data_IF_782199642220
#
_entry.id   IF_782199642220
#
_cell.length_a   1.000
_cell.length_b   1.000
_cell.length_c   1.000
_cell.angle_alpha   90.00
_cell.angle_beta   90.00
_cell.angle_gamma   90.00
#
_symmetry.space_group_name_H-M   'P 1'
#
loop_
_entity.id
_entity.type
_entity.pdbx_description
1 polymer ?
#
# COMPACT_ATOMS: atom_id res chain seq x y z
N UNK A 1 3.58 21.27 12.41
CA UNK A 1 4.67 20.70 12.99
C UNK A 1 4.12 19.25 12.86
N UNK A 2 5.12 18.36 12.79
CA UNK A 2 4.53 16.88 12.81
C UNK A 2 3.88 16.47 13.77
N UNK A 3 2.66 15.94 13.65
CA UNK A 3 1.78 15.05 14.65
C UNK A 3 0.40 16.29 14.73
N UNK A 4 0.16 17.28 14.35
CA UNK A 4 -0.68 18.22 14.65
C UNK A 4 -2.05 17.97 13.48
N UNK A 5 -2.13 17.20 12.76
CA UNK A 5 -3.27 17.28 11.85
C UNK A 5 -3.48 15.69 11.67
N UNK A 6 -4.96 15.45 12.09
CA UNK A 6 -4.96 14.02 11.06
C UNK A 6 -5.86 14.02 9.85
N UNK A 7 -5.69 13.12 9.08
CA UNK A 7 -6.00 12.85 7.62
C UNK A 7 -6.74 11.27 7.46
N UNK A 8 -7.17 11.15 6.03
CA UNK A 8 -7.11 9.92 5.68
C UNK A 8 -6.02 9.58 5.20
N UNK A 9 -5.38 8.49 4.50
CA UNK A 9 -4.21 7.75 4.12
C UNK A 9 -4.86 8.17 2.66
N UNK A 10 -5.64 6.76 2.83
CA UNK A 10 -6.05 6.11 1.80
C UNK A 10 -6.49 7.18 0.42
N UNK A 11 -7.84 8.24 1.13
CA UNK A 11 -8.42 9.49 0.11
C UNK A 11 -7.70 10.16 -0.92
N UNK A 12 -6.60 10.59 -0.51
CA UNK A 12 -5.58 11.49 -1.40
C UNK A 12 -4.84 10.04 -2.53
N UNK A 13 -4.62 8.87 -2.25
CA UNK A 13 -4.73 8.08 -3.21
C UNK A 13 -5.38 7.42 -4.00
N UNK A 14 -6.91 7.41 -3.37
CA UNK A 14 -7.88 7.63 -4.46
C UNK A 14 -7.97 8.92 -5.82
N UNK A 15 -7.74 9.72 -4.85
CA UNK A 15 -7.90 11.06 -6.09
C UNK A 15 -6.30 11.02 -7.03
N UNK A 16 -5.41 10.88 -6.31
CA UNK A 16 -4.19 10.45 -7.29
C UNK A 16 -4.85 9.20 -8.42
N UNK A 17 -4.50 7.94 -8.00
CA UNK A 17 -5.39 7.10 -8.79
C UNK A 17 -6.38 7.46 -10.24
N UNK A 18 -7.20 8.39 -9.08
CA UNK A 18 -8.38 9.16 -10.55
C UNK A 18 -7.80 9.89 -11.50
N UNK A 19 -6.74 10.46 -10.97
CA UNK A 19 -5.65 11.43 -11.66
C UNK A 19 -5.24 11.02 -13.19
N UNK A 20 -4.58 9.78 -12.48
CA UNK A 20 -3.85 8.78 -13.45
C UNK A 20 -4.68 8.31 -14.59
N UNK A 21 -6.17 7.40 -13.64
CA UNK A 21 -7.30 6.90 -14.66
C UNK A 21 -7.34 8.18 -16.04
N UNK A 22 -7.67 9.55 -15.59
CA UNK A 22 -8.33 10.14 -16.68
C UNK A 22 -6.93 11.18 -17.28
N UNK A 23 -5.37 10.92 -17.19
CA UNK A 23 -4.19 11.06 -18.09
C UNK A 23 -4.29 9.73 -18.94
N UNK A 24 -4.40 8.96 -18.55
CA UNK A 24 -4.08 7.33 -19.19
C UNK A 24 -5.75 6.11 -19.47
N UNK A 25 -6.13 6.64 -20.62
CA UNK A 25 -7.23 6.07 -20.76
C UNK A 25 -7.53 4.73 -20.80
N UNK A 26 -6.46 4.00 -21.16
CA UNK A 26 -6.94 2.59 -22.21
C UNK A 26 -5.21 1.75 -21.10
N UNK A 27 -4.71 2.33 -20.60
CA UNK A 27 -3.01 1.62 -19.98
C UNK A 27 -3.57 1.09 -18.70
N UNK A 28 -4.65 1.70 -17.88
CA UNK A 28 -4.68 1.67 -16.40
C UNK A 28 -6.01 1.44 -15.48
N UNK A 29 -5.81 0.33 -14.61
CA UNK A 29 -7.32 -0.51 -14.44
C UNK A 29 -6.76 -0.67 -12.62
N UNK A 30 -7.92 -0.25 -11.96
CA UNK A 30 -8.34 -1.04 -10.13
C UNK A 30 -8.98 -2.04 -10.06
N UNK A 31 -8.05 -2.67 -9.64
CA UNK A 31 -9.09 -3.84 -9.18
C UNK A 31 -9.47 -3.98 -7.65
N UNK A 32 -10.63 -4.97 -7.30
CA UNK A 32 -10.92 -4.63 -6.06
C UNK A 32 -12.13 -6.00 -5.80
N UNK A 33 -12.08 -6.42 -4.41
CA UNK A 33 -13.25 -7.36 -4.62
C UNK A 33 -14.35 -6.65 -3.45
N UNK A 34 -15.59 -5.47 -4.27
CA UNK A 34 -15.68 -4.84 -3.56
C UNK A 34 -15.85 -3.44 -2.75
N UNK A 35 -14.28 -3.60 -2.30
CA UNK A 35 -13.65 -3.12 -1.18
C UNK A 35 -13.48 -1.44 -1.63
N UNK A 36 -13.30 -1.25 -2.75
CA UNK A 36 -12.62 0.58 -3.35
C UNK A 36 -13.61 1.51 -2.47
N UNK A 37 -14.70 1.82 -2.18
CA UNK A 37 -15.12 2.38 -1.84
C UNK A 37 -14.77 2.44 0.25
N UNK A 38 -14.81 1.44 0.41
CA UNK A 38 -14.60 1.60 1.87
C UNK A 38 -13.18 1.61 2.18
N UNK A 39 -12.49 1.40 1.67
CA UNK A 39 -10.50 1.31 1.08
C UNK A 39 -10.75 3.17 1.40
N UNK A 40 -11.55 4.05 0.60
CA UNK A 40 -11.88 5.37 -0.06
C UNK A 40 -11.17 5.36 -1.08
N UNK A 41 -11.34 4.77 -1.84
CA UNK A 41 -10.33 4.99 -3.48
C UNK A 41 -12.11 5.32 -4.27
N UNK A 42 -12.91 5.57 -3.55
CA UNK A 42 -14.06 5.98 -4.27
C UNK A 42 -14.13 6.86 -4.89
N UNK A 43 -13.23 8.14 -5.22
CA UNK A 43 -12.69 9.05 -6.65
C UNK A 43 -12.22 7.99 -7.72
N UNK A 44 -11.91 7.12 -7.77
CA UNK A 44 -11.78 6.31 -9.06
C UNK A 44 -13.03 6.42 -9.84
N UNK A 45 -14.05 6.34 -9.39
CA UNK A 45 -15.59 5.92 -10.02
C UNK A 45 -15.94 7.42 -10.41
N UNK A 46 -15.34 8.79 -10.49
CA UNK A 46 -15.06 9.94 -11.15
C UNK A 46 -14.18 9.63 -12.30
N UNK A 47 -13.71 8.97 -12.62
CA UNK A 47 -12.48 8.40 -13.86
C UNK A 47 -13.47 7.63 -14.67
N UNK A 48 -13.51 6.00 -14.17
CA UNK A 48 -14.31 5.36 -15.05
C UNK A 48 -15.11 4.52 -14.16
N UNK A 49 -16.29 3.72 -14.64
CA UNK A 49 -16.89 2.71 -14.14
C UNK A 49 -16.77 1.54 -14.16
N UNK A 50 -17.40 1.13 -13.19
CA UNK A 50 -17.20 -1.07 -12.89
C UNK A 50 -17.23 -1.43 -14.20
N UNK A 51 -16.25 -2.46 -14.65
CA UNK A 51 -16.49 -3.34 -15.84
C UNK A 51 -17.52 -3.91 -15.47
N UNK A 52 -18.75 -4.02 -16.50
CA UNK A 52 -18.98 -5.52 -16.64
C UNK A 52 -19.77 -5.86 -18.11
N UNK A 53 -19.59 -6.57 -18.12
CA UNK A 53 -19.44 -7.78 -19.12
C UNK A 53 -20.65 -8.48 -19.85
N UNK A 54 -21.56 -8.23 -18.70
CA UNK A 54 -23.00 -9.33 -18.57
C UNK A 54 -24.22 -8.51 -19.33
N UNK A 55 -25.12 -9.20 -20.35
CA UNK A 55 -25.94 -8.10 -20.29
C UNK A 55 -26.92 -7.45 -19.07
N UNK A 56 -27.15 -5.83 -19.68
CA UNK A 56 -27.93 -5.56 -18.96
C UNK A 56 -29.49 -6.04 -18.90
N UNK A 57 -30.24 -6.03 -17.77
CA UNK A 57 -31.81 -6.65 -17.51
C UNK A 57 -32.40 -5.01 -17.28
N UNK A 58 -33.91 -5.29 -17.34
CA UNK A 58 -34.90 -4.37 -17.21
C UNK A 58 -34.35 -3.88 -15.38
N UNK A 59 -34.26 -5.31 -14.33
CA UNK A 59 -33.85 -4.99 -13.39
C UNK A 59 -32.68 -4.33 -12.62
N UNK A 60 -31.85 -4.23 -13.65
CA UNK A 60 -30.64 -3.93 -13.12
C UNK A 60 -30.73 -2.02 -13.37
N UNK A 61 -31.66 -1.42 -12.67
CA UNK A 61 -31.48 0.01 -13.06
C UNK A 61 -30.13 0.99 -12.21
N UNK A 62 -29.14 0.08 -11.79
CA UNK A 62 -28.28 0.73 -11.00
C UNK A 62 -27.19 1.07 -12.66
N UNK A 63 -27.84 0.70 -13.74
CA UNK A 63 -26.96 0.91 -14.86
C UNK A 63 -25.72 2.09 -14.95
N UNK A 64 -26.12 2.79 -14.32
CA UNK A 64 -25.21 4.38 -13.85
C UNK A 64 -23.55 3.95 -13.79
N UNK A 65 -23.80 3.04 -12.89
CA UNK A 65 -22.86 2.51 -12.48
C UNK A 65 -21.38 1.79 -12.82
N UNK A 66 -21.98 0.83 -14.42
CA UNK A 66 -21.55 -0.01 -14.75
C UNK A 66 -21.50 0.30 -16.33
N UNK A 67 -20.23 -0.74 -17.09
CA UNK A 67 -20.27 -0.41 -17.99
C UNK A 67 -19.24 -1.24 -18.98
N UNK A 68 -19.37 -1.58 -20.20
CA UNK A 68 -18.30 -2.39 -20.58
C UNK A 68 -17.28 -2.47 -21.04
N UNK A 69 -16.87 -1.07 -21.05
CA UNK A 69 -15.38 -0.24 -20.74
C UNK A 69 -15.23 0.11 -19.97
N UNK A 70 -15.69 -0.23 -18.80
CA UNK A 70 -15.08 -0.17 -16.95
C UNK A 70 -13.77 0.09 -16.81
N UNK A 71 -12.85 0.38 -16.00
CA UNK A 71 -12.07 -0.05 -15.96
C UNK A 71 -11.36 -0.29 -14.04
N UNK A 72 -12.61 0.04 -13.42
CA UNK A 72 -12.75 -0.76 -12.11
C UNK A 72 -13.19 -2.32 -11.98
N UNK A 73 -12.26 -3.32 -11.80
CA UNK A 73 -12.86 -4.55 -11.86
C UNK A 73 -12.77 -4.87 -10.19
N UNK A 74 -14.39 -4.81 -10.14
CA UNK A 74 -14.42 -5.43 -9.36
C UNK A 74 -15.90 -6.95 -8.94
N UNK A 75 -15.13 -7.90 -8.01
CA UNK A 75 -15.58 -8.93 -8.20
C UNK A 75 -15.02 -9.87 -6.95
N UNK A 76 -16.04 -10.22 -6.11
CA UNK A 76 -15.54 -11.02 -4.76
C UNK A 76 -15.26 -12.38 -5.14
N UNK A 77 -13.83 -12.49 -5.56
CA UNK A 77 -13.04 -13.24 -5.91
C UNK A 77 -11.51 -12.75 -6.50
N UNK A 78 -10.57 -13.19 -4.90
CA UNK A 78 -9.29 -12.24 -5.30
C UNK A 78 -8.63 -13.09 -6.04
N UNK A 79 -8.83 -14.46 -6.05
CA UNK A 79 -7.95 -15.85 -7.04
C UNK A 79 -8.10 -14.82 -8.65
N UNK A 80 -9.41 -14.55 -9.01
CA UNK A 80 -10.21 -13.91 -10.26
C UNK A 80 -9.35 -12.69 -10.55
N UNK A 81 -9.38 -11.47 -9.81
CA UNK A 81 -8.71 -10.28 -10.04
C UNK A 81 -7.46 -10.60 -9.89
N UNK A 82 -6.93 -11.25 -8.87
CA UNK A 82 -5.40 -11.56 -9.13
C UNK A 82 -4.55 -12.01 -10.57
N UNK A 83 -5.63 -13.08 -11.04
CA UNK A 83 -5.47 -13.71 -12.44
C UNK A 83 -5.38 -12.55 -13.34
N UNK A 84 -6.54 -12.03 -13.45
CA UNK A 84 -6.77 -10.84 -14.32
C UNK A 84 -5.98 -9.96 -14.65
N UNK A 85 -5.34 -9.47 -13.23
CA UNK A 85 -4.03 -8.59 -13.17
C UNK A 85 -2.85 -8.75 -13.34
N UNK A 86 -1.98 -9.73 -13.25
CA UNK A 86 -1.09 -10.48 -14.08
C UNK A 86 -1.56 -10.73 -15.28
N UNK A 87 -2.29 -11.32 -16.16
CA UNK A 87 -2.65 -10.93 -17.28
C UNK A 87 -2.84 -9.59 -17.57
N UNK A 88 -3.17 -8.39 -17.50
CA UNK A 88 -2.93 -7.12 -17.34
C UNK A 88 -1.79 -6.75 -17.46
N UNK A 89 -1.07 -7.18 -16.45
CA UNK A 89 0.35 -6.52 -16.53
C UNK A 89 1.14 -7.28 -17.59
N UNK A 90 0.72 -8.28 -17.72
CA UNK A 90 1.75 -9.01 -18.45
C UNK A 90 1.77 -8.90 -20.25
N UNK A 91 0.60 -7.94 -19.83
CA UNK A 91 0.50 -7.14 -21.59
C UNK A 91 1.19 -5.36 -21.55
N UNK A 92 2.30 -5.27 -20.93
CA UNK A 92 2.64 -4.14 -20.21
C UNK A 92 1.64 -2.76 -19.71
N UNK A 93 0.35 -3.85 -19.42
CA UNK A 93 -0.62 -2.00 -19.11
C UNK A 93 -0.08 -2.29 -17.01
N UNK A 94 -0.86 -1.32 -16.68
CA UNK A 94 -0.98 -0.51 -15.21
C UNK A 94 -1.76 -1.47 -14.64
N UNK A 95 -1.55 -1.34 -13.02
CA UNK A 95 -2.68 -1.36 -12.33
C UNK A 95 -2.18 -1.07 -10.72
N UNK A 96 -3.78 -1.00 -9.95
CA UNK A 96 -3.11 -1.70 -8.49
C UNK A 96 -4.64 -2.22 -7.89
N UNK A 97 -4.21 -3.35 -7.52
CA UNK A 97 -5.20 -4.26 -6.27
C UNK A 97 -5.30 -4.31 -4.90
N UNK A 98 -6.19 -3.53 -4.28
CA UNK A 98 -6.61 -3.09 -3.71
C UNK A 98 -7.60 -4.43 -2.67
N UNK A 99 -6.76 -5.17 -1.50
CA UNK A 99 -7.83 -5.58 -0.74
C UNK A 99 -7.51 -5.45 1.07
N UNK A 100 -8.35 -6.48 1.97
CA UNK A 100 -7.74 -6.76 3.15
C UNK A 100 -6.93 -7.56 3.43
N UNK A 101 -6.03 -7.33 4.67
CA UNK A 101 -4.72 -8.25 4.94
C UNK A 101 -6.20 -9.51 5.31
N UNK A 102 -6.89 -9.66 5.96
CA UNK A 102 -7.82 -10.94 5.77
C UNK A 102 -7.93 -12.04 4.62
N UNK A 103 -8.12 -10.98 3.34
CA UNK A 103 -8.18 -11.81 2.14
C UNK A 103 -7.06 -11.66 1.49
N UNK A 104 -6.05 -11.10 1.47
CA UNK A 104 -5.40 -11.27 0.75
C UNK A 104 -4.39 -12.16 0.51
N UNK A 105 -4.27 -13.07 2.07
CA UNK A 105 -3.71 -14.66 1.74
C UNK A 105 -4.04 -15.63 1.16
N UNK A 106 -5.71 -15.17 0.16
CA UNK A 106 -6.16 -16.50 -0.37
C UNK A 106 -5.25 -16.08 -2.14
N UNK A 107 -4.62 -14.92 -2.28
CA UNK A 107 -3.66 -14.88 -3.40
C UNK A 107 -2.42 -15.13 -3.13
N UNK A 108 -2.09 -15.34 -2.10
CA UNK A 108 -0.41 -16.21 -1.56
C UNK A 108 0.25 -16.59 -2.63
N UNK A 109 -0.20 -17.91 -2.71
CA UNK A 109 0.31 -18.78 -3.98
C UNK A 109 0.42 -18.44 -4.96
N UNK A 110 -0.49 -17.33 -5.62
CA UNK A 110 -0.78 -16.66 -7.04
C UNK A 110 0.93 -15.90 -6.68
N UNK A 111 0.94 -15.23 -5.67
CA UNK A 111 1.74 -13.93 -5.80
C UNK A 111 3.47 -14.87 -5.95
N UNK A 112 3.53 -15.58 -4.97
CA UNK A 112 4.78 -16.62 -4.71
C UNK A 112 4.91 -17.39 -6.59
N UNK A 113 4.22 -17.48 -6.95
CA UNK A 113 4.49 -18.08 -8.42
C UNK A 113 4.85 -16.73 -9.89
N UNK A 114 3.94 -15.89 -9.49
CA UNK A 114 4.60 -14.59 -10.27
C UNK A 114 5.92 -13.88 -10.02
N UNK A 115 6.02 -13.97 -8.69
CA UNK A 115 7.65 -13.60 -8.42
C UNK A 115 8.68 -14.33 -8.55
N UNK A 116 8.33 -15.75 -8.81
CA UNK A 116 9.31 -16.67 -8.96
C UNK A 116 9.28 -16.59 -10.58
N UNK A 117 8.43 -16.28 -11.65
CA UNK A 117 8.29 -16.60 -12.81
C UNK A 117 8.78 -14.72 -12.88
N UNK A 118 8.98 -13.73 -12.39
CA UNK A 118 9.88 -12.15 -12.65
C UNK A 118 11.46 -12.54 -12.18
N UNK A 119 11.88 -13.54 -11.50
CA UNK A 119 12.66 -13.85 -10.77
C UNK A 119 13.93 -14.91 -12.26
N UNK A 120 12.97 -15.31 -12.86
CA UNK A 120 13.58 -16.09 -13.81
C UNK A 120 13.00 -14.97 -15.09
N UNK A 121 12.29 -14.70 -15.72
CA UNK A 121 12.42 -13.76 -16.86
C UNK A 121 13.19 -12.45 -17.13
N UNK A 122 13.62 -12.24 -16.18
CA UNK A 122 14.58 -11.09 -15.64
C UNK A 122 15.80 -11.54 -16.74
N UNK A 123 16.35 -12.69 -16.79
CA UNK A 123 17.58 -13.47 -17.33
C UNK A 123 17.56 -13.63 -18.64
N UNK A 124 16.10 -13.24 -19.13
CA UNK A 124 15.44 -13.49 -20.62
C UNK A 124 15.86 -12.14 -21.72
N UNK A 125 16.69 -12.22 -22.65
CA UNK A 125 17.45 -11.00 -23.09
C UNK A 125 15.88 -10.44 -24.48
N UNK A 126 15.52 -11.47 -24.27
CA UNK A 126 14.31 -11.37 -25.62
C UNK A 126 13.13 -10.80 -24.69
N UNK A 127 13.10 -10.87 -23.71
CA UNK A 127 11.99 -10.03 -23.19
C UNK A 127 11.98 -9.04 -22.39
N UNK A 128 10.75 -8.16 -22.79
CA UNK A 128 10.54 -6.33 -22.53
C UNK A 128 10.37 -6.30 -20.57
N UNK A 129 10.78 -5.73 -19.77
CA UNK A 129 10.22 -5.78 -18.84
C UNK A 129 8.95 -5.29 -18.64
N UNK A 130 8.17 -6.24 -17.52
CA UNK A 130 6.56 -5.50 -17.68
C UNK A 130 6.71 -4.69 -16.16
N UNK A 131 5.03 -3.90 -16.20
CA UNK A 131 4.57 -3.45 -15.21
C UNK A 131 4.76 -4.47 -14.04
N UNK A 132 4.89 -3.94 -12.59
CA UNK A 132 4.69 -4.64 -11.22
C UNK A 132 3.83 -4.35 -10.72
N UNK A 133 3.27 -5.59 -10.34
CA UNK A 133 1.57 -5.94 -9.40
C UNK A 133 2.24 -4.82 -7.94
N UNK A 134 1.16 -4.12 -8.02
CA UNK A 134 1.27 -3.58 -6.80
C UNK A 134 -0.07 -3.54 -5.87
N UNK A 135 0.09 -4.07 -4.93
CA UNK A 135 -0.82 -5.07 -3.85
C UNK A 135 -1.23 -3.76 -2.72
N UNK A 136 -2.28 -2.97 -2.29
CA UNK A 136 -3.24 -2.10 -1.51
C UNK A 136 -3.51 -3.47 -0.41
N UNK A 137 -3.06 -3.14 0.50
CA UNK A 137 -3.44 -3.85 1.84
C UNK A 137 -4.05 -2.92 3.00
N UNK A 138 -5.18 -2.95 3.21
CA UNK A 138 -5.61 -2.16 4.46
C UNK A 138 -6.67 -3.38 5.27
N UNK A 139 -7.17 -2.44 6.51
CA UNK A 139 -7.61 -3.47 7.65
C UNK A 139 -6.78 -4.53 8.25
N UNK A 140 -5.93 -4.03 8.50
CA UNK A 140 -4.30 -4.50 9.30
C UNK A 140 -5.19 -5.64 10.66
N UNK A 141 -4.60 -6.16 10.93
CA UNK A 141 -4.60 -6.73 12.70
C UNK A 141 -4.76 -5.56 13.56
N UNK A 142 -3.55 -4.74 13.14
CA UNK A 142 -3.38 -3.88 14.75
C UNK A 142 -4.54 -2.40 14.38
N UNK A 143 -5.28 -2.89 13.24
CA UNK A 143 -6.62 -2.13 13.40
C UNK A 143 -7.43 -2.30 12.45
N UNK A 144 -8.57 -3.53 13.42
CA UNK A 144 -9.46 -3.25 13.12
C UNK A 144 -10.61 -2.67 12.94
N UNK A 145 -10.89 -2.33 11.96
CA UNK A 145 -11.91 -0.97 11.41
C UNK A 145 -13.16 -1.89 11.53
N UNK A 146 -14.54 -1.80 11.22
CA UNK A 146 -15.29 -2.68 11.50
C UNK A 146 -16.10 -3.84 11.01
N UNK A 147 -14.99 -4.74 10.51
CA UNK A 147 -14.70 -6.03 10.24
C UNK A 147 -14.92 -7.08 11.10
N UNK A 148 -14.43 -6.47 12.26
CA UNK A 148 -14.50 -7.68 13.30
C UNK A 148 -13.31 -8.90 13.16
N UNK A 149 -13.41 -9.87 14.17
CA UNK A 149 -12.71 -10.64 14.29
C UNK A 149 -12.12 -12.06 13.30
N UNK A 150 -13.69 -11.87 12.42
CA UNK A 150 -13.61 -12.86 11.00
C UNK A 150 -12.92 -12.03 9.91
N UNK A 151 -12.73 -11.07 9.97
CA UNK A 151 -11.24 -10.68 9.25
C UNK A 151 -10.03 -10.38 9.23
N UNK A 152 -9.74 -10.84 10.07
CA UNK A 152 -8.37 -11.19 10.48
C UNK A 152 -8.10 -12.46 10.42
N UNK A 153 -6.39 -12.16 9.24
CA UNK A 153 -5.86 -13.64 8.99
C UNK A 153 -4.18 -12.79 8.46
N UNK A 154 -3.70 -12.10 9.42
CA UNK A 154 -2.54 -11.79 9.59
C UNK A 154 -1.29 -13.46 8.81
N UNK A 155 -0.80 -13.16 7.79
CA UNK A 155 0.33 -14.05 7.39
C UNK A 155 1.09 -13.83 6.45
N UNK A 156 0.45 -13.04 5.60
CA UNK A 156 0.56 -12.88 4.16
C UNK A 156 2.26 -12.09 4.06
N UNK A 157 2.00 -10.87 4.86
CA UNK A 157 3.21 -10.06 5.34
C UNK A 157 4.44 -10.73 5.38
N UNK A 158 4.24 -11.53 6.85
CA UNK A 158 5.17 -12.82 7.09
C UNK A 158 6.15 -13.52 5.75
N UNK A 159 5.02 -13.77 5.19
CA UNK A 159 5.37 -14.54 4.21
C UNK A 159 5.87 -14.13 3.26
N UNK A 160 5.72 -12.53 2.67
CA UNK A 160 6.74 -12.28 1.58
C UNK A 160 7.75 -11.62 2.10
N UNK A 161 7.70 -11.38 3.42
CA UNK A 161 9.17 -10.74 3.69
C UNK A 161 10.01 -11.49 3.92
N UNK A 162 9.99 -13.11 3.60
CA UNK A 162 10.91 -14.23 3.35
C UNK A 162 11.35 -13.88 2.41
N UNK A 163 10.93 -13.28 1.18
CA UNK A 163 11.47 -13.02 -0.54
C UNK A 163 12.67 -12.43 -0.33
N UNK A 164 13.16 -12.58 -1.58
CA UNK A 164 14.35 -11.40 -1.70
C UNK A 164 13.82 -9.71 -2.60
N UNK A 165 14.45 -9.42 -1.78
CA UNK A 165 14.56 -7.69 -2.05
C UNK A 165 14.32 -7.67 -3.98
N UNK A 166 14.93 -7.91 -4.48
CA UNK A 166 14.81 -7.82 -5.54
C UNK A 166 13.61 -7.96 -6.86
N UNK A 167 13.05 -8.84 -5.74
CA UNK A 167 11.68 -9.48 -6.35
C UNK A 167 10.28 -8.41 -5.85
N UNK A 168 10.37 -8.52 -4.51
CA UNK A 168 9.44 -8.24 -3.76
C UNK A 168 9.79 -6.88 -2.80
N UNK A 169 9.08 -6.14 -2.86
CA UNK A 169 8.95 -5.00 -1.93
C UNK A 169 7.94 -4.74 -0.55
N UNK A 170 8.28 -4.27 0.13
CA UNK A 170 6.97 -4.22 1.29
C UNK A 170 7.22 -3.08 1.85
N UNK A 171 5.97 -2.09 1.86
CA UNK A 171 6.05 -0.58 2.22
C UNK A 171 5.33 -0.69 3.18
N UNK A 172 5.27 -0.12 4.67
CA UNK A 172 4.53 0.28 5.77
C UNK A 172 4.77 1.93 5.56
N UNK A 173 3.98 3.21 4.77
CA UNK A 173 3.78 4.27 5.05
C UNK A 173 3.35 4.73 6.26
N UNK A 174 3.57 5.95 7.09
CA UNK A 174 3.03 6.15 8.49
C UNK A 174 2.07 7.03 8.23
N UNK A 175 1.87 7.85 7.21
CA UNK A 175 1.37 8.90 6.78
C UNK A 175 0.70 9.23 5.31
N UNK A 176 -0.31 10.03 4.70
CA UNK A 176 -0.59 10.02 3.56
C UNK A 176 0.46 10.49 3.07
N UNK A 177 1.16 11.18 2.97
CA UNK A 177 2.22 12.02 2.07
C UNK A 177 3.38 10.85 1.40
N UNK A 178 3.85 10.25 2.62
CA UNK A 178 4.84 8.94 2.78
C UNK A 178 3.71 8.11 1.59
N UNK A 179 2.53 7.62 2.01
CA UNK A 179 1.75 6.82 0.68
C UNK A 179 1.60 6.88 -0.54
N UNK A 180 1.78 8.32 -0.93
CA UNK A 180 1.72 8.97 -2.16
C UNK A 180 2.84 8.66 -2.78
N UNK A 181 3.80 9.16 -1.84
CA UNK A 181 5.33 8.67 -2.56
C UNK A 181 5.89 7.18 -2.97
N UNK A 182 5.41 6.30 -1.99
CA UNK A 182 6.02 5.07 -2.43
C UNK A 182 4.36 4.76 -3.62
N UNK A 183 3.37 4.79 -3.49
CA UNK A 183 2.41 4.64 -4.37
C UNK A 183 2.94 5.39 -6.02
N UNK A 184 3.12 6.73 -6.12
CA UNK A 184 3.95 7.06 -7.51
C UNK A 184 4.81 5.99 -7.54
N UNK A 185 5.98 6.16 -7.14
CA UNK A 185 7.52 4.59 -6.88
C UNK A 185 6.58 3.47 -7.40
N UNK A 186 5.90 2.78 -6.91
CA UNK A 186 5.65 1.53 -7.28
C UNK A 186 4.69 1.77 -8.36
N UNK A 187 3.85 2.46 -8.89
CA UNK A 187 3.05 2.60 -10.11
C UNK A 187 4.07 2.67 -11.24
N UNK A 188 5.15 3.27 -10.84
CA UNK A 188 6.31 3.17 -12.14
C UNK A 188 7.02 2.10 -12.24
N UNK A 189 7.13 1.31 -11.17
CA UNK A 189 7.90 0.42 -11.15
C UNK A 189 7.91 -0.62 -12.27
N UNK A 190 8.74 -1.42 -12.28
CA UNK A 190 8.85 -2.53 -13.73
C UNK A 190 9.45 -3.94 -12.76
N UNK A 191 9.05 -5.49 -13.19
CA UNK A 191 9.43 -6.21 -12.88
C UNK A 191 9.75 -7.02 -11.06
N UNK A 192 8.71 -5.94 -10.35
CA UNK A 192 8.46 -6.11 -9.18
C UNK A 192 6.47 -6.38 -8.94
N UNK A 193 7.17 -7.07 -7.60
CA UNK A 193 5.62 -6.90 -6.73
C UNK A 193 5.82 -6.08 -5.05
N UNK A 194 4.89 -5.22 -5.83
CA UNK A 194 5.12 -4.30 -4.30
C UNK A 194 3.75 -4.45 -3.45
N UNK A 195 4.26 -4.40 -2.20
CA UNK A 195 3.03 -4.69 -1.14
C UNK A 195 3.00 -3.43 -0.53
N UNK A 196 1.76 -2.83 -0.04
CA UNK A 196 1.45 -1.50 0.41
C UNK A 196 0.92 -1.70 1.04
N UNK A 197 1.20 -1.52 2.70
CA UNK A 197 0.50 -1.84 3.65
C UNK A 197 0.06 -0.19 4.23
N UNK A 198 -1.33 0.16 4.63
CA UNK A 198 -1.98 2.03 4.96
C UNK A 198 -3.30 1.34 5.65
N UNK A 199 -3.23 2.47 6.70
CA UNK A 199 -4.83 2.46 6.96
C UNK A 199 -5.54 3.23 6.03
N UNK A 200 -7.19 3.12 6.37
CA UNK A 200 -7.91 3.43 5.80
C UNK A 200 -8.49 4.48 6.75
N UNK A 201 -8.42 4.38 7.60
CA UNK A 201 -8.94 5.57 8.72
C UNK A 201 -7.95 6.55 9.15
N UNK A 202 -8.94 7.97 9.44
CA UNK A 202 -7.95 9.23 9.76
C UNK A 202 -7.21 9.14 10.75
N UNK A 203 -5.19 9.30 10.88
CA UNK A 203 -4.08 9.30 11.68
C UNK A 203 -3.38 10.52 11.41
N UNK A 204 -2.63 10.30 12.34
CA UNK A 204 -1.37 11.85 12.27
C UNK A 204 -0.90 11.64 10.93
N UNK A 205 -0.81 13.19 10.42
CA UNK A 205 0.73 13.15 9.66
C UNK A 205 1.55 13.85 10.52
N UNK A 206 2.86 13.38 9.85
CA UNK A 206 4.18 13.29 10.00
C UNK A 206 5.00 14.50 9.24
N UNK A 207 4.90 14.07 7.45
CA UNK A 207 5.60 14.77 6.81
C UNK A 207 5.18 15.93 6.20
N UNK A 208 5.92 16.82 5.58
CA UNK A 208 5.14 17.23 4.45
C UNK A 208 6.19 16.33 2.59
N UNK A 209 5.25 16.62 2.17
CA UNK A 209 5.44 15.61 0.34
C UNK A 209 6.79 15.81 0.12
N UNK A 210 7.86 16.98 0.31
CA UNK A 210 8.98 16.82 0.30
C UNK A 210 9.98 15.94 0.97
N UNK A 211 9.47 16.04 2.26
CA UNK A 211 10.50 15.51 3.22
C UNK A 211 9.60 13.95 3.18
N UNK A 212 8.45 13.37 3.14
CA UNK A 212 7.93 11.92 2.61
C UNK A 212 8.67 11.78 1.46
N UNK A 213 9.14 11.77 0.49
CA UNK A 213 9.96 11.67 -0.78
C UNK A 213 11.27 11.51 -0.41
N UNK A 214 11.89 12.37 0.13
CA UNK A 214 13.33 11.61 0.17
C UNK A 214 13.32 10.74 2.09
N UNK A 215 12.23 10.52 2.73
CA UNK A 215 12.39 9.69 3.33
C UNK A 215 12.03 8.21 2.79
N UNK A 216 11.25 8.41 1.60
CA UNK A 216 10.62 7.13 1.30
C UNK A 216 11.73 6.32 0.37
N UNK A 217 12.59 7.28 -0.47
CA UNK A 217 13.90 7.04 -0.80
C UNK A 217 14.75 6.50 -0.12
N UNK A 218 15.17 6.89 1.21
CA UNK A 218 16.02 5.82 1.96
C UNK A 218 15.66 4.63 2.59
N UNK A 219 14.34 4.39 2.44
CA UNK A 219 13.42 3.54 3.10
C UNK A 219 13.20 3.90 4.66
N UNK A 220 14.29 3.77 5.10
CA UNK A 220 14.73 4.26 6.36
C UNK A 220 15.21 5.31 7.13
N UNK A 221 14.69 6.39 7.86
CA UNK A 221 15.14 7.11 8.64
C UNK A 221 15.16 7.64 9.87
N UNK A 222 16.05 8.29 10.80
CA UNK A 222 15.97 8.67 12.02
C UNK A 222 14.87 10.18 12.55
N UNK A 223 13.53 10.32 12.71
CA UNK A 223 13.21 11.34 12.85
C UNK A 223 13.33 11.72 14.05
N UNK A 224 14.15 13.11 13.96
CA UNK A 224 15.25 14.12 14.65
C UNK A 224 14.15 14.68 15.29
N UNK A 225 12.80 15.28 14.89
CA UNK A 225 11.95 15.40 15.37
C UNK A 225 11.52 14.77 16.44
N UNK A 226 11.08 13.57 16.80
CA UNK A 226 10.80 12.39 17.85
C UNK A 226 12.20 11.98 18.71
N UNK A 227 13.08 12.13 17.89
CA UNK A 227 14.77 11.70 18.74
C UNK A 227 14.55 13.15 19.69
N UNK A 228 15.89 12.56 20.92
CA UNK A 228 16.13 13.50 22.21
C UNK A 228 17.70 13.15 21.88
N UNK A 229 18.37 12.25 21.31
CA UNK A 229 19.74 11.86 21.19
C UNK A 229 20.51 12.82 20.36
N UNK A 230 20.33 13.95 20.65
CA UNK A 230 21.12 15.29 19.65
C UNK A 230 22.94 14.77 18.86
N UNK A 231 23.39 14.65 20.12
CA UNK A 231 24.91 14.60 19.80
C UNK A 231 25.54 13.36 20.50
N UNK A 232 25.04 11.93 20.03
CA UNK A 232 25.41 11.16 20.78
C UNK A 232 24.54 9.69 20.70
N UNK A 233 25.24 8.56 20.82
CA UNK A 233 24.66 7.22 20.87
C UNK A 233 23.50 7.28 22.19
N UNK A 234 22.13 7.13 21.42
CA UNK A 234 20.87 7.06 22.59
C UNK A 234 20.99 5.41 22.99
N UNK A 235 20.22 5.62 24.53
CA UNK A 235 20.35 4.90 25.71
C UNK A 235 19.62 3.91 24.92
N UNK A 236 18.33 4.22 23.97
CA UNK A 236 17.23 3.28 23.35
C UNK A 236 16.75 3.88 21.82
N UNK A 237 16.84 2.94 21.34
CA UNK A 237 16.24 2.67 19.86
C UNK A 237 14.90 2.34 19.69
N UNK A 238 14.09 3.61 19.62
CA UNK A 238 12.73 2.97 19.32
C UNK A 238 12.43 2.89 17.55
N UNK A 239 12.18 1.50 17.14
CA UNK A 239 11.98 1.67 15.56
C UNK A 239 10.21 1.11 15.39
N UNK A 240 9.94 1.77 14.85
CA UNK A 240 8.09 1.75 14.14
C UNK A 240 8.22 1.61 12.69
N UNK A 241 7.19 0.80 12.25
CA UNK A 241 6.34 0.88 11.06
C UNK A 241 5.36 0.91 10.68
N UNK A 242 4.54 1.50 9.55
CA UNK A 242 3.53 1.37 9.60
C UNK A 242 2.56 2.79 10.13
N UNK A 243 1.21 3.12 10.23
CA UNK A 243 0.90 4.23 10.67
C UNK A 243 0.38 4.08 12.34
N UNK A 244 -0.24 2.67 12.02
CA UNK A 244 -0.69 2.55 14.02
C UNK A 244 0.65 2.78 15.19
N UNK A 245 1.75 1.03 14.54
CA UNK A 245 2.82 1.15 15.47
C UNK A 245 3.39 2.58 15.41
N UNK A 246 3.71 3.74 14.89
CA UNK A 246 4.44 4.94 14.28
C UNK A 246 3.41 5.94 15.47
N UNK A 247 2.11 6.11 15.27
CA UNK A 247 1.74 6.37 16.45
C UNK A 247 1.76 5.97 17.72
N UNK A 248 1.43 4.76 18.17
CA UNK A 248 1.90 3.93 19.59
C UNK A 248 3.36 4.44 20.08
N UNK A 249 3.91 4.21 19.00
CA UNK A 249 6.10 4.50 19.16
C UNK A 249 5.67 5.69 19.80
N UNK A 250 5.24 6.77 19.16
CA UNK A 250 5.41 8.20 19.62
C UNK A 250 4.80 8.48 20.70
N UNK A 251 3.82 7.87 21.23
CA UNK A 251 2.79 8.07 22.15
C UNK A 251 3.99 7.51 23.81
N UNK A 252 4.42 6.46 23.03
CA UNK A 252 5.55 5.67 24.34
C UNK A 252 7.05 7.10 24.70
N UNK A 253 7.53 7.35 23.55
CA UNK A 253 8.84 7.73 23.45
C UNK A 253 8.32 9.34 24.31
N UNK A 254 7.15 10.03 24.04
CA UNK A 254 6.43 10.92 25.20
C UNK A 254 6.41 10.61 26.37
N UNK A 255 5.53 9.28 26.57
CA UNK A 255 6.06 8.80 28.14
C UNK A 255 7.12 8.41 28.67
N UNK A 256 8.19 8.08 27.81
CA UNK A 256 9.59 8.15 28.01
C UNK A 256 9.73 9.31 28.78
N UNK A 257 9.84 10.17 28.01
CA UNK A 257 10.19 11.51 28.03
C UNK A 257 9.80 12.28 29.39
N UNK A 258 8.69 11.87 29.44
CA UNK A 258 7.97 12.96 30.86
C UNK A 258 8.51 12.19 32.09
N UNK A 259 8.44 10.65 31.85
CA UNK A 259 9.09 9.68 33.34
C UNK A 259 10.69 9.62 33.37
N UNK A 260 11.18 9.54 32.47
CA UNK A 260 12.95 9.15 32.39
C UNK A 260 13.00 10.26 31.15
N UNK A 261 13.24 11.69 31.88
CA UNK A 261 14.01 12.65 31.42
C UNK A 261 15.39 12.66 31.02
N UNK A 262 16.16 11.87 31.82
CA UNK A 262 17.73 12.06 30.98
C UNK A 262 17.99 10.95 30.20
N UNK A 263 16.62 10.10 29.96
CA UNK A 263 16.92 8.74 28.54
C UNK A 263 16.93 9.60 27.54
N UNK A 264 17.65 8.98 26.69
CA UNK A 264 18.45 9.33 25.56
C UNK A 264 17.39 8.19 24.22
N UNK A 265 16.28 8.88 23.64
CA UNK A 265 15.71 7.86 22.88
C UNK A 265 15.75 8.72 21.50
N UNK A 266 16.22 7.37 20.46
CA UNK A 266 15.81 7.97 18.92
C UNK A 266 14.97 6.97 18.64
N UNK A 267 14.37 7.60 17.61
CA UNK A 267 13.35 7.49 16.98
C UNK A 267 13.17 7.23 15.67
N UNK A 268 13.12 5.80 14.62
CA UNK A 268 13.79 5.48 13.48
C UNK A 268 11.97 4.76 12.95
N UNK A 269 11.88 5.67 12.08
CA UNK A 269 10.67 4.83 10.79
C UNK A 269 11.24 4.25 9.65
N UNK A 270 10.37 3.19 9.83
CA UNK A 270 10.68 2.38 8.91
C UNK A 270 9.95 2.19 7.16
N UNK A 271 9.51 2.63 6.27
CA UNK A 271 9.00 2.70 5.34
C UNK A 271 9.23 1.57 4.18
N UNK A 272 10.47 1.05 4.07
CA UNK A 272 11.10 0.03 3.27
C UNK A 272 11.13 -1.18 4.04
N UNK A 273 10.42 -2.13 4.28
CA UNK A 273 10.86 -3.06 5.37
C UNK A 273 12.13 -3.92 4.54
N UNK A 274 11.42 -4.13 3.30
CA UNK A 274 12.95 -4.87 2.87
C UNK A 274 14.33 -4.04 2.72
N UNK A 275 14.54 -2.98 3.07
CA UNK A 275 15.52 -2.64 3.42
C UNK A 275 16.51 -2.84 4.60
N UNK A 276 15.49 -3.59 5.14
CA UNK A 276 16.41 -4.18 6.71
C UNK A 276 16.90 -5.93 6.17
N UNK A 277 16.58 -6.44 5.00
CA UNK A 277 16.99 -7.66 4.20
C UNK A 277 18.71 -7.33 4.33
N UNK A 278 19.69 -8.09 4.92
CA UNK A 278 20.95 -8.08 4.82
C UNK A 278 21.12 -8.84 3.59
#
# INVERSE_FOLDING_TARGET
KPANTFAYNTRPLGEYLRDIMRAIETNFRVFGPDENTSNKLDAIYEASKKLWLCQYLPEDENGGELSSDGRVLEMLSEHTLEGWFVGYVLTGRHGLFATYEAFVHVIDSMINQHAKWLAISENLSWRAPIASINLLITSTVWRQDHNGFSHQDPGFIDHVVNKKADVILVYLPPDANTLLSVADDCLRSKQMVNVIVAGKQPQLQYMGMAAAVEHCKMGIGKWSWASNDSDGSPDVVMVCAGDVPTMETLAAVDWLRTHLPDLKVRVVNVVDLMALQT
#
